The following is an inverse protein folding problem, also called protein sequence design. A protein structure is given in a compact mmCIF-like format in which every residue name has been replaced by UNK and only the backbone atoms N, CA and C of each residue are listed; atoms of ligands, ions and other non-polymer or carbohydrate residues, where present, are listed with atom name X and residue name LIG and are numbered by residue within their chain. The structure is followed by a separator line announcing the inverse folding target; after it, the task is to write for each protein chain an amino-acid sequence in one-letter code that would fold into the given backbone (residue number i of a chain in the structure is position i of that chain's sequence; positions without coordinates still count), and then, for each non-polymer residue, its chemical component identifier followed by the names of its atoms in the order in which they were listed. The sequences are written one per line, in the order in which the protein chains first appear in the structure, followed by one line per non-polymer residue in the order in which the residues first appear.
data_IF_704232946938
#
_entry.id   IF_704232946938
#
_cell.length_a   1.000
_cell.length_b   1.000
_cell.length_c   1.000
_cell.angle_alpha   90.00
_cell.angle_beta   90.00
_cell.angle_gamma   90.00
#
_symmetry.space_group_name_H-M   'P 1'
#
loop_
_entity.id
_entity.type
_entity.pdbx_description
1 polymer ?
#
# COMPACT_ATOMS: atom_id res chain seq x y z
N UNK A 1 21.73 -5.98 13.91
CA UNK A 1 21.87 -5.47 12.08
C UNK A 1 21.04 -4.85 11.64
N UNK A 2 21.54 -3.56 10.28
CA UNK A 2 20.69 -3.33 9.44
C UNK A 2 21.39 -2.96 8.45
N UNK A 3 20.98 -3.04 7.55
CA UNK A 3 21.53 -3.07 6.41
C UNK A 3 20.87 -2.28 5.33
N UNK A 4 21.49 -1.18 4.25
CA UNK A 4 20.90 -0.59 3.31
C UNK A 4 20.94 -1.18 1.96
N UNK A 5 20.15 -1.66 1.02
CA UNK A 5 20.63 -2.46 -0.26
C UNK A 5 20.19 -1.62 -1.31
N UNK A 6 21.13 -0.33 -1.85
CA UNK A 6 20.16 0.16 -2.78
C UNK A 6 20.08 -0.70 -4.10
N UNK A 7 19.14 -0.82 -4.98
CA UNK A 7 18.57 -1.05 -6.04
C UNK A 7 17.84 -0.24 -7.13
N UNK A 8 18.09 -0.72 -8.49
CA UNK A 8 17.50 -0.04 -9.36
C UNK A 8 17.02 -0.97 -10.35
N UNK A 9 15.56 -0.39 -11.16
CA UNK A 9 15.21 -1.26 -11.89
C UNK A 9 14.50 -0.21 -13.05
N UNK A 10 14.89 -0.42 -14.38
CA UNK A 10 14.26 0.17 -15.83
C UNK A 10 13.35 -0.70 -15.64
N UNK A 11 12.07 0.25 -15.84
CA UNK A 11 10.59 -0.74 -16.58
C UNK A 11 10.34 -0.38 -17.95
N UNK A 12 10.48 -0.98 -18.65
CA UNK A 12 10.03 -0.56 -20.44
C UNK A 12 8.85 -1.20 -21.00
N UNK A 13 8.53 -0.51 -21.97
CA UNK A 13 7.10 -0.83 -22.04
C UNK A 13 6.29 0.38 -22.42
N UNK A 14 6.26 1.49 -22.55
CA UNK A 14 5.81 2.48 -22.75
C UNK A 14 6.36 3.01 -24.19
N UNK A 15 5.86 2.75 -25.08
CA UNK A 15 6.85 3.99 -26.43
C UNK A 15 5.98 5.10 -26.62
N UNK A 16 5.13 5.65 -25.79
CA UNK A 16 4.45 7.28 -26.00
C UNK A 16 4.86 8.19 -24.95
N UNK A 17 5.78 7.56 -23.70
CA UNK A 17 6.16 8.81 -23.18
C UNK A 17 6.63 9.87 -22.98
N UNK A 18 5.98 11.21 -22.96
CA UNK A 18 6.50 12.41 -23.40
C UNK A 18 6.45 13.29 -22.02
N UNK A 19 7.02 14.19 -22.53
CA UNK A 19 6.80 14.91 -21.09
C UNK A 19 5.40 15.54 -20.15
N UNK A 20 4.74 15.26 -20.47
CA UNK A 20 3.22 15.10 -19.79
C UNK A 20 3.11 14.14 -19.11
N UNK A 21 3.40 13.03 -19.25
CA UNK A 21 3.61 11.51 -18.43
C UNK A 21 4.42 11.80 -17.51
N UNK A 22 3.44 11.58 -16.31
CA UNK A 22 3.63 11.36 -15.00
C UNK A 22 3.75 10.11 -14.70
N UNK A 23 4.58 9.56 -13.68
CA UNK A 23 4.94 7.84 -13.35
C UNK A 23 4.90 7.69 -12.18
N UNK A 24 4.00 6.85 -11.80
CA UNK A 24 3.71 6.74 -10.03
C UNK A 24 4.20 4.86 -10.24
N UNK A 25 5.40 5.08 -8.85
CA UNK A 25 5.81 3.02 -8.62
C UNK A 25 5.45 3.33 -7.31
N UNK A 26 4.92 1.87 -7.29
CA UNK A 26 4.44 0.67 -6.02
C UNK A 26 5.61 -0.21 -5.97
N UNK A 27 6.43 -0.21 -4.68
CA UNK A 27 6.97 -1.46 -4.53
C UNK A 27 6.48 -2.45 -3.76
N UNK A 28 6.31 -3.71 -3.90
CA UNK A 28 5.96 -4.75 -2.68
C UNK A 28 7.04 -5.51 -2.90
N UNK A 29 7.16 -6.08 -1.44
CA UNK A 29 8.05 -7.14 -1.12
C UNK A 29 7.08 -8.79 -1.08
N UNK A 30 7.54 -9.06 -1.72
CA UNK A 30 6.64 -10.75 -2.31
C UNK A 30 7.19 -12.30 -1.62
N UNK A 31 8.40 -11.92 -1.47
CA UNK A 31 9.22 -12.83 -0.69
C UNK A 31 10.63 -12.46 -0.36
N UNK A 32 11.31 -13.45 0.62
CA UNK A 32 12.15 -13.19 1.42
C UNK A 32 13.13 -14.41 1.25
N UNK A 33 14.46 -14.80 0.98
CA UNK A 33 15.03 -15.97 1.63
C UNK A 33 16.21 -15.22 2.48
N UNK A 34 16.26 -15.68 3.44
CA UNK A 34 17.47 -15.76 4.38
C UNK A 34 18.28 -16.62 4.46
N UNK A 35 19.43 -16.75 4.40
CA UNK A 35 20.44 -18.18 4.44
C UNK A 35 21.51 -17.13 6.17
N UNK A 36 21.90 -18.58 7.05
CA UNK A 36 22.55 -18.00 8.01
C UNK A 36 23.92 -19.04 6.78
N UNK A 37 25.26 -18.16 7.07
CA UNK A 37 26.63 -18.91 5.91
C UNK A 37 27.51 -18.96 7.10
N UNK A 38 27.92 -19.88 7.39
CA UNK A 38 29.48 -20.41 7.89
C UNK A 38 29.96 -21.46 8.21
N UNK A 39 31.08 -22.08 7.69
CA UNK A 39 31.61 -23.56 8.19
C UNK A 39 31.58 -23.54 9.78
N UNK A 40 31.41 -24.88 10.01
CA UNK A 40 31.71 -24.79 11.14
C UNK A 40 31.20 -24.22 12.39
N UNK A 41 30.34 -23.93 12.93
CA UNK A 41 29.67 -23.12 14.07
C UNK A 41 30.16 -22.00 14.54
N UNK A 42 30.51 -21.34 13.61
CA UNK A 42 30.93 -19.40 13.64
C UNK A 42 30.03 -19.10 12.30
N UNK A 43 28.96 -19.17 12.10
CA UNK A 43 28.06 -18.14 11.54
C UNK A 43 27.95 -16.89 11.28
N UNK A 44 29.33 -15.84 11.17
CA UNK A 44 29.16 -15.18 10.71
C UNK A 44 28.23 -13.88 9.59
N UNK A 45 28.37 -14.49 8.45
CA UNK A 45 27.62 -14.51 7.49
C UNK A 45 26.23 -14.45 7.03
N UNK A 46 25.25 -13.29 7.19
CA UNK A 46 23.67 -13.63 6.64
C UNK A 46 23.87 -13.36 4.98
N UNK A 47 23.69 -14.11 4.61
CA UNK A 47 22.79 -13.85 2.52
C UNK A 47 21.23 -13.09 2.71
N UNK A 48 20.99 -12.41 2.20
CA UNK A 48 19.90 -12.11 2.21
C UNK A 48 19.11 -12.28 0.68
N UNK A 49 17.93 -12.86 0.21
CA UNK A 49 17.74 -12.87 -0.97
C UNK A 49 16.22 -12.09 -1.24
N UNK A 50 15.98 -11.12 -1.57
CA UNK A 50 14.30 -10.46 -1.54
C UNK A 50 14.05 -10.09 -2.79
N UNK A 51 12.75 -10.82 -2.86
CA UNK A 51 11.72 -10.98 -4.51
C UNK A 51 10.63 -9.61 -4.01
N UNK A 52 10.92 -8.54 -5.20
CA UNK A 52 10.41 -7.58 -5.17
C UNK A 52 9.41 -7.40 -6.40
N UNK A 53 8.29 -6.87 -5.89
CA UNK A 53 7.56 -6.44 -7.16
C UNK A 53 7.08 -5.13 -7.51
N UNK A 54 7.00 -4.76 -8.79
CA UNK A 54 7.27 -3.39 -8.79
C UNK A 54 6.05 -3.07 -9.82
N UNK A 55 5.24 -2.14 -9.09
CA UNK A 55 3.62 -2.06 -10.01
C UNK A 55 4.18 -0.55 -10.64
N UNK A 56 3.90 -0.03 -11.43
CA UNK A 56 4.16 1.56 -12.07
C UNK A 56 2.88 1.71 -13.19
N UNK A 57 2.18 2.82 -12.66
CA UNK A 57 1.12 3.28 -13.58
C UNK A 57 1.97 4.72 -14.08
N UNK A 58 1.01 4.62 -15.56
CA UNK A 58 1.63 6.01 -15.91
C UNK A 58 0.56 6.46 -16.69
N UNK A 59 -0.05 8.26 -16.51
CA UNK A 59 -0.83 8.88 -16.74
C UNK A 59 -0.31 9.99 -17.65
N UNK A 60 -1.18 10.06 -18.84
CA UNK A 60 -0.32 11.15 -19.61
C UNK A 60 -2.17 12.00 -19.81
N UNK A 61 -1.79 13.16 -19.84
CA UNK A 61 -2.45 14.42 -19.64
C UNK A 61 -3.11 14.59 -21.41
N UNK A 62 -4.03 14.47 -22.21
CA UNK A 62 -4.84 14.48 -23.29
C UNK A 62 -5.73 15.54 -23.62
N UNK A 63 -5.46 16.81 -24.32
CA UNK A 63 -6.23 17.37 -24.31
C UNK A 63 -6.65 17.19 -25.61
N UNK A 64 -8.10 16.82 -26.04
CA UNK A 64 -9.18 16.68 -26.78
C UNK A 64 -9.73 18.10 -27.18
N UNK A 65 -9.30 18.38 -28.70
CA UNK A 65 -10.26 19.54 -29.20
C UNK A 65 -11.72 18.64 -29.76
N UNK A 66 -12.51 19.14 -29.38
CA UNK A 66 -13.99 18.77 -29.88
C UNK A 66 -14.84 20.05 -30.84
N UNK A 67 -15.79 19.71 -31.60
CA UNK A 67 -16.46 20.76 -32.04
C UNK A 67 -17.71 20.27 -31.55
N UNK A 68 -18.60 21.29 -30.96
CA UNK A 68 -19.67 20.68 -29.83
C UNK A 68 -20.72 22.01 -30.66
N UNK A 69 -20.35 23.00 -31.65
CA UNK A 69 -21.89 23.54 -32.81
C UNK A 69 -20.99 24.05 -34.00
N UNK A 70 -21.77 23.73 -34.78
CA UNK A 70 -21.67 24.24 -36.38
C UNK A 70 -22.65 24.35 -36.80
N UNK A 71 -22.37 25.68 -38.27
CA UNK A 71 -23.53 26.66 -38.66
C UNK A 71 -22.66 27.11 -39.79
N UNK A 72 -23.87 27.45 -40.64
CA UNK A 72 -23.30 27.40 -41.40
C UNK A 72 -24.49 28.82 -42.30
N UNK A 73 -23.76 29.89 -43.22
CA UNK A 73 -25.02 30.97 -43.13
C UNK A 73 -25.22 30.49 -45.03
N UNK A 74 -24.53 29.62 -46.03
CA UNK A 74 -24.25 29.62 -47.21
C UNK A 74 -24.54 28.25 -47.98
N UNK A 75 -25.04 27.18 -46.89
CA UNK A 75 -24.96 25.97 -47.64
C UNK A 75 -25.86 25.13 -46.25
N UNK A 76 -26.65 24.30 -46.47
CA UNK A 76 -27.26 23.09 -45.58
C UNK A 76 -25.75 22.28 -44.85
N UNK A 77 -26.27 22.11 -43.38
CA UNK A 77 -25.00 21.62 -43.13
C UNK A 77 -26.01 20.29 -42.40
N UNK A 78 -25.37 19.33 -42.26
CA UNK A 78 -25.64 17.87 -41.69
C UNK A 78 -24.84 17.33 -41.13
N UNK A 79 -24.89 17.33 -39.85
CA UNK A 79 -23.80 16.87 -38.45
C UNK A 79 -24.29 15.87 -37.82
N UNK A 80 -23.29 14.66 -37.67
CA UNK A 80 -23.38 13.25 -36.80
C UNK A 80 -22.81 13.89 -35.55
N UNK A 81 -23.81 13.92 -34.48
CA UNK A 81 -22.65 13.91 -33.34
C UNK A 81 -22.67 12.51 -32.72
N UNK A 82 -21.62 12.21 -32.47
CA UNK A 82 -21.63 10.72 -31.12
C UNK A 82 -21.15 11.33 -29.72
N UNK A 83 -22.00 10.94 -28.72
CA UNK A 83 -22.02 10.97 -27.59
C UNK A 83 -20.69 10.21 -27.00
N UNK A 84 -19.71 11.02 -26.28
CA UNK A 84 -18.18 9.89 -25.94
C UNK A 84 -18.61 10.51 -23.93
N UNK A 85 -19.28 8.80 -23.60
CA UNK A 85 -18.76 9.30 -22.17
C UNK A 85 -16.94 8.61 -21.82
N UNK A 86 -16.47 9.90 -21.03
CA UNK A 86 -14.98 9.68 -20.54
C UNK A 86 -15.39 9.91 -19.11
N UNK A 87 -14.16 8.43 -18.03
CA UNK A 87 -14.17 8.95 -17.01
C UNK A 87 -14.22 10.18 -16.43
N UNK A 88 -14.37 11.10 -15.57
CA UNK A 88 -13.79 12.26 -15.00
C UNK A 88 -12.36 12.01 -14.21
N UNK A 89 -11.80 13.04 -13.79
CA UNK A 89 -10.50 12.49 -13.22
C UNK A 89 -10.45 11.98 -11.83
N UNK A 90 -9.64 10.79 -11.52
CA UNK A 90 -8.99 10.23 -10.44
C UNK A 90 -8.42 11.54 -9.74
N UNK A 91 -9.02 11.24 -8.47
CA UNK A 91 -9.55 11.64 -7.21
C UNK A 91 -8.23 10.88 -6.32
N UNK A 92 -7.49 10.88 -5.37
CA UNK A 92 -6.40 10.22 -4.53
C UNK A 92 -6.72 11.16 -3.18
N UNK A 93 -7.37 9.99 -2.29
CA UNK A 93 -7.76 10.36 -1.10
C UNK A 93 -7.13 9.59 -0.11
N UNK A 94 -6.15 9.96 0.97
CA UNK A 94 -5.06 9.56 2.01
C UNK A 94 -6.14 9.84 3.37
N UNK A 95 -6.19 8.84 3.74
CA UNK A 95 -6.69 8.93 5.45
C UNK A 95 -5.87 8.02 6.08
N UNK A 96 -5.09 8.83 7.72
CA UNK A 96 -4.92 8.05 8.56
C UNK A 96 -5.48 7.72 9.54
N UNK A 97 -4.69 6.57 10.09
CA UNK A 97 -5.81 6.30 11.57
C UNK A 97 -4.69 5.50 12.27
N UNK A 98 -4.70 5.94 13.76
CA UNK A 98 -3.93 5.28 15.31
C UNK A 98 -4.94 4.14 15.52
N UNK A 99 -4.43 2.71 15.65
CA UNK A 99 -4.61 1.84 15.75
C UNK A 99 -3.71 1.37 17.55
N UNK A 100 -4.01 1.50 18.24
CA UNK A 100 -3.24 0.99 19.67
C UNK A 100 -4.19 -0.52 20.11
N UNK A 101 -3.23 -1.39 20.49
CA UNK A 101 -3.57 -3.28 20.60
C UNK A 101 -2.87 -3.34 21.59
N UNK A 102 -3.53 -4.12 22.83
CA UNK A 102 -2.97 -4.49 23.81
C UNK A 102 -2.71 -5.65 23.52
N UNK A 103 -1.30 -6.83 23.81
CA UNK A 103 -1.47 -7.92 23.87
C UNK A 103 -0.52 -8.50 25.12
N UNK A 104 -1.45 -9.53 25.35
CA UNK A 104 -0.90 -10.44 26.58
C UNK A 104 -0.18 -11.13 26.16
N UNK A 105 0.83 -11.58 26.56
CA UNK A 105 1.95 -12.75 26.31
C UNK A 105 2.25 -13.62 27.41
N UNK A 106 1.48 -13.70 28.53
CA UNK A 106 1.55 -14.49 29.22
C UNK A 106 2.55 -15.00 30.11
N UNK A 107 3.76 -14.00 30.02
CA UNK A 107 5.32 -14.29 30.22
C UNK A 107 5.73 -12.34 30.67
N UNK A 108 6.60 -12.42 31.46
CA UNK A 108 6.93 -10.90 31.55
C UNK A 108 8.07 -10.61 30.41
N UNK A 109 7.79 -9.56 29.93
CA UNK A 109 8.93 -8.75 28.68
C UNK A 109 9.76 -8.21 28.90
N UNK A 110 10.92 -8.45 29.43
CA UNK A 110 12.29 -7.71 29.64
C UNK A 110 12.22 -6.66 28.46
N UNK A 111 12.34 -7.17 27.22
CA UNK A 111 12.40 -5.83 26.19
C UNK A 111 11.82 -6.54 24.65
N UNK A 112 11.16 -5.19 23.83
CA UNK A 112 10.59 -5.65 22.68
C UNK A 112 12.08 -5.18 21.58
N UNK A 113 12.21 -6.79 20.88
CA UNK A 113 13.17 -6.20 19.59
C UNK A 113 12.82 -6.09 18.20
N UNK A 114 11.52 -6.25 17.84
CA UNK A 114 11.19 -5.75 16.90
C UNK A 114 9.44 -5.53 16.63
N UNK A 115 8.71 -4.85 15.70
CA UNK A 115 7.40 -5.03 16.01
C UNK A 115 6.95 -4.38 14.52
N UNK A 116 6.01 -6.07 13.88
CA UNK A 116 5.56 -5.25 12.16
C UNK A 116 4.34 -5.59 12.29
N UNK A 117 4.08 -4.70 11.28
CA UNK A 117 2.52 -4.73 10.71
C UNK A 117 2.18 -5.52 9.22
N UNK A 118 1.52 -6.33 8.79
CA UNK A 118 1.21 -6.91 8.13
C UNK A 118 -0.18 -6.80 7.26
N UNK A 119 -0.71 -6.16 6.46
CA UNK A 119 -2.39 -6.34 6.10
C UNK A 119 -2.94 -7.38 5.37
N UNK A 120 -4.00 -7.84 5.64
CA UNK A 120 -4.39 -8.85 4.80
C UNK A 120 -5.02 -8.51 3.75
N UNK A 121 -6.17 -9.54 3.49
CA UNK A 121 -7.13 -8.94 2.36
C UNK A 121 -7.82 -7.75 2.39
N UNK A 122 -7.84 -7.11 1.76
CA UNK A 122 -8.75 -5.51 1.87
C UNK A 122 -10.18 -5.67 0.93
N UNK A 123 -10.95 -5.21 1.67
CA UNK A 123 -12.70 -4.93 1.13
C UNK A 123 -12.59 -3.62 1.28
N UNK A 124 -13.70 -3.28 0.33
CA UNK A 124 -14.53 -1.75 -0.16
C UNK A 124 -16.07 -2.38 -0.12
N UNK A 125 -16.92 -1.81 0.64
CA UNK A 125 -18.14 -1.88 0.12
C UNK A 125 -18.67 0.10 0.33
N UNK A 126 -18.88 0.68 -0.93
CA UNK A 126 -19.78 1.79 -0.88
C UNK A 126 -20.98 1.68 -0.97
N UNK A 127 -21.80 2.72 -0.70
CA UNK A 127 -23.00 2.41 -0.33
C UNK A 127 -23.22 4.60 -0.68
N UNK A 128 -23.76 4.73 -1.41
CA UNK A 128 -23.69 6.11 -2.01
C UNK A 128 -22.90 7.03 -2.11
N UNK A 129 -22.43 7.48 -1.34
CA UNK A 129 -22.01 8.97 -0.69
C UNK A 129 -20.53 8.42 0.21
N UNK A 130 -20.69 7.04 0.62
CA UNK A 130 -19.41 6.51 1.36
C UNK A 130 -18.93 5.19 0.84
N UNK A 131 -17.47 5.60 1.39
CA UNK A 131 -16.86 4.07 0.91
C UNK A 131 -16.49 3.56 2.33
N UNK A 132 -16.93 2.17 2.74
CA UNK A 132 -16.14 1.69 4.04
C UNK A 132 -15.09 0.64 3.54
N UNK A 133 -14.55 1.04 3.88
CA UNK A 133 -12.72 0.26 3.66
C UNK A 133 -12.42 -0.68 5.20
N UNK A 134 -12.49 -2.32 5.07
CA UNK A 134 -11.73 -3.13 5.94
C UNK A 134 -10.84 -3.33 5.50
N UNK A 135 -9.86 -4.08 6.63
CA UNK A 135 -8.91 -4.72 6.28
C UNK A 135 -8.54 -5.06 7.76
N UNK A 136 -7.65 -6.69 7.44
CA UNK A 136 -6.92 -7.23 8.70
C UNK A 136 -5.63 -7.14 8.73
N UNK A 137 -5.12 -6.22 10.13
CA UNK A 137 -3.70 -6.25 10.06
C UNK A 137 -3.82 -6.86 11.16
N UNK A 138 -2.30 -7.99 10.93
CA UNK A 138 -1.51 -8.87 11.51
C UNK A 138 -0.30 -7.97 11.94
N UNK A 139 -0.06 -7.89 13.36
CA UNK A 139 0.65 -7.63 14.38
C UNK A 139 1.53 -8.39 14.55
N UNK A 140 2.87 -8.50 14.63
CA UNK A 140 3.86 -9.28 14.62
C UNK A 140 5.08 -8.72 15.61
N UNK A 141 4.87 -8.82 16.99
CA UNK A 141 6.11 -8.97 17.95
C UNK A 141 7.20 -9.63 17.93
N UNK A 142 8.05 -9.33 18.13
CA UNK A 142 9.67 -10.31 18.51
C UNK A 142 10.04 -9.51 20.06
N UNK A 143 9.88 -10.47 21.14
CA UNK A 143 10.89 -10.05 22.53
C UNK A 143 11.14 -10.92 22.75
N UNK A 144 11.69 -10.59 23.97
CA UNK A 144 13.03 -11.12 24.95
C UNK A 144 11.97 -11.44 26.12
N UNK A 145 11.80 -12.95 26.85
CA UNK A 145 11.06 -12.59 28.40
C UNK A 145 12.51 -12.91 29.82
N UNK A 146 11.84 -12.50 30.35
CA UNK A 146 12.95 -12.38 31.90
C UNK A 146 13.73 -13.16 31.80
N UNK A 147 13.97 -14.45 31.17
CA UNK A 147 15.01 -15.42 30.79
C UNK A 147 15.75 -14.88 29.73
N UNK A 148 15.91 -14.03 28.88
CA UNK A 148 16.08 -13.48 28.37
C UNK A 148 16.39 -14.48 26.45
N UNK A 149 15.09 -15.34 26.67
CA UNK A 149 14.27 -16.38 25.43
C UNK A 149 13.56 -15.57 24.34
N UNK A 150 13.84 -15.35 23.28
CA UNK A 150 13.49 -14.84 22.03
C UNK A 150 12.07 -15.65 21.84
N UNK A 151 11.07 -15.06 22.09
CA UNK A 151 9.73 -14.97 21.84
C UNK A 151 8.39 -14.38 20.64
N UNK A 152 8.17 -14.71 20.24
CA UNK A 152 6.88 -13.74 19.05
C UNK A 152 5.77 -14.26 19.35
N UNK A 153 4.68 -13.14 19.27
CA UNK A 153 3.32 -13.07 19.52
C UNK A 153 2.95 -12.52 18.28
N UNK A 154 1.69 -13.55 17.52
CA UNK A 154 0.98 -12.60 16.81
C UNK A 154 -0.48 -12.14 16.80
N UNK A 155 -0.82 -10.81 16.56
CA UNK A 155 -2.05 -10.06 17.03
C UNK A 155 -2.83 -9.90 15.75
N UNK A 156 -3.84 -10.38 15.56
CA UNK A 156 -4.83 -10.17 14.24
C UNK A 156 -5.67 -9.07 15.23
N UNK A 157 -6.36 -7.88 14.03
CA UNK A 157 -7.59 -6.97 14.56
C UNK A 157 -7.71 -6.55 13.35
N UNK A 158 -9.01 -5.84 12.94
CA UNK A 158 -9.61 -5.10 12.22
C UNK A 158 -9.91 -3.75 12.10
N UNK A 159 -9.49 -3.55 11.01
CA UNK A 159 -9.22 -1.68 10.85
C UNK A 159 -10.11 -1.40 9.78
N UNK A 160 -10.43 -0.66 9.69
CA UNK A 160 -11.67 0.03 9.30
C UNK A 160 -11.92 1.53 9.00
N UNK A 161 -12.29 1.96 7.90
CA UNK A 161 -12.51 2.96 7.26
C UNK A 161 -13.15 3.54 6.93
N UNK A 162 -14.01 4.71 7.29
CA UNK A 162 -14.78 5.26 6.24
C UNK A 162 -14.88 6.69 5.47
N UNK A 163 -14.80 6.53 4.30
CA UNK A 163 -13.88 7.65 3.55
C UNK A 163 -15.33 8.17 2.72
N UNK A 164 -15.90 9.64 2.27
CA UNK A 164 -16.74 10.15 1.96
C UNK A 164 -16.27 10.36 0.34
N UNK A 165 -17.33 9.42 -0.43
CA UNK A 165 -17.08 9.50 -1.41
C UNK A 165 -17.90 10.67 -2.83
N UNK A 166 -17.69 11.36 -3.99
CA UNK A 166 -18.63 12.57 -4.55
C UNK A 166 -19.46 11.33 -5.53
N UNK A 167 -20.76 12.18 -5.32
CA UNK A 167 -21.71 11.61 -6.23
C UNK A 167 -20.92 11.49 -7.71
N UNK A 168 -21.35 10.35 -8.05
CA UNK A 168 -21.37 10.03 -9.47
C UNK A 168 -20.16 9.51 -9.61
N UNK A 169 -19.15 9.06 -8.51
CA UNK A 169 -17.68 8.66 -8.54
C UNK A 169 -18.07 7.10 -7.78
N UNK A 170 -17.30 6.75 -8.51
CA UNK A 170 -16.45 5.05 -8.03
C UNK A 170 -15.40 5.21 -6.87
N UNK A 171 -15.20 4.58 -5.90
CA UNK A 171 -14.28 4.20 -4.89
C UNK A 171 -13.71 3.20 -5.33
N UNK A 172 -12.01 2.77 -5.46
CA UNK A 172 -10.99 2.02 -5.32
C UNK A 172 -10.17 2.33 -4.47
N UNK A 173 -9.86 1.04 -3.69
CA UNK A 173 -8.52 1.41 -2.62
C UNK A 173 -7.76 0.60 -3.36
N UNK A 174 -6.74 2.10 -3.49
CA UNK A 174 -5.23 1.54 -3.78
C UNK A 174 -3.98 1.37 -3.08
N UNK A 175 -3.74 1.43 -2.05
CA UNK A 175 -3.04 0.59 -0.74
C UNK A 175 -3.23 0.97 0.67
N UNK A 176 -3.19 -0.17 1.59
CA UNK A 176 -3.21 0.65 2.95
C UNK A 176 -1.71 -0.49 3.73
N UNK A 177 -1.02 0.85 3.80
CA UNK A 177 0.28 1.06 4.05
C UNK A 177 0.26 1.11 5.92
N UNK A 178 1.39 1.03 6.82
CA UNK A 178 1.92 1.13 8.18
C UNK A 178 2.60 2.70 7.69
N UNK A 179 2.27 3.23 8.28
CA UNK A 179 3.48 4.96 8.21
C UNK A 179 4.41 4.89 9.31
N UNK A 180 3.96 4.13 10.65
CA UNK A 180 4.52 4.44 12.00
C UNK A 180 4.53 2.99 12.41
N UNK A 181 4.93 2.38 13.15
CA UNK A 181 4.87 0.99 13.95
C UNK A 181 5.81 0.88 15.40
N UNK A 182 5.21 1.51 16.18
CA UNK A 182 5.61 1.09 17.54
C UNK A 182 5.31 0.09 18.60
N UNK A 183 6.35 -0.51 19.54
CA UNK A 183 5.78 -1.41 20.41
C UNK A 183 6.17 -1.46 21.55
N UNK A 184 5.78 -1.16 22.94
CA UNK A 184 6.34 -1.22 23.95
C UNK A 184 6.05 -2.09 24.81
N UNK A 185 7.47 -2.85 25.99
CA UNK A 185 6.52 -3.62 27.32
C UNK A 185 5.78 -2.82 28.04
N UNK A 186 4.64 -3.51 28.23
CA UNK A 186 3.93 -2.91 29.66
C UNK A 186 3.54 -4.35 30.65
N UNK A 187 3.38 -3.81 32.05
CA UNK A 187 2.66 -4.84 33.28
C UNK A 187 2.33 -5.84 32.95
N UNK A 188 1.36 -5.69 31.83
CA UNK A 188 0.44 -7.12 31.26
C UNK A 188 0.77 -7.48 30.03
N UNK A 189 2.02 -6.98 29.32
CA UNK A 189 2.28 -7.41 27.94
C UNK A 189 3.08 -6.85 27.07
N UNK A 190 2.44 -6.38 25.70
CA UNK A 190 2.98 -5.46 24.80
C UNK A 190 1.89 -4.60 24.28
N UNK A 191 2.03 -3.52 24.26
CA UNK A 191 1.50 -2.19 23.60
C UNK A 191 1.99 -2.07 22.48
#
# INVERSE_FOLDING_TARGET
ISAELPFSQIVEGVEDANENTSAEAMLCLTGAELRIGGESGDARTISAKLFLHAFVVLRQRLCLRCITDLYSTSCDLSAQMQTLELCGGVETVTQEQNVREQIETGVEVSAVLCAEVHFGSVSLVQEESTANVRCTAILRVLYLDEGGAPLMVERRTEVAARIAVPEGCTAAVRSVTACEVSAAATANGIE
#
